data_IF_519488932577
#
_entry.id   IF_519488932577
#
_cell.length_a   1.000
_cell.length_b   1.000
_cell.length_c   1.000
_cell.angle_alpha   90.00
_cell.angle_beta   90.00
_cell.angle_gamma   90.00
#
_symmetry.space_group_name_H-M   'P 1'
#
loop_
_entity.id
_entity.type
_entity.pdbx_description
1 polymer ?
#
# COMPACT_ATOMS: atom_id res chain seq x y z
N UNK A 1 19.05 15.18 -7.96
CA UNK A 1 17.72 14.08 -8.56
C UNK A 1 17.34 14.63 -9.62
N UNK A 2 16.74 14.04 -10.69
CA UNK A 2 16.42 14.41 -11.67
C UNK A 2 14.57 14.11 -11.68
N UNK A 3 13.61 15.01 -11.62
CA UNK A 3 11.86 14.67 -11.57
C UNK A 3 11.58 13.80 -12.25
N UNK A 4 12.33 12.52 -12.12
CA UNK A 4 11.56 11.20 -13.15
C UNK A 4 10.48 10.38 -12.17
N UNK A 5 9.92 10.70 -11.08
CA UNK A 5 8.82 9.98 -10.54
C UNK A 5 8.77 11.03 -9.15
N UNK A 6 7.34 10.60 -8.99
CA UNK A 6 6.93 11.07 -7.91
C UNK A 6 6.47 10.05 -6.49
N UNK A 7 6.64 10.33 -5.53
CA UNK A 7 6.24 8.98 -4.50
C UNK A 7 4.87 9.39 -3.93
N UNK A 8 4.35 8.64 -3.85
CA UNK A 8 2.63 8.47 -3.86
C UNK A 8 2.10 7.95 -2.46
N UNK A 9 1.56 9.07 -2.06
CA UNK A 9 1.07 9.18 -0.33
C UNK A 9 -0.53 9.06 -0.55
N UNK A 10 -1.28 7.88 0.35
CA UNK A 10 -2.79 8.78 0.26
C UNK A 10 -3.53 9.21 1.37
N UNK A 11 -4.18 10.21 1.33
CA UNK A 11 -4.57 11.14 2.50
C UNK A 11 -4.86 10.63 3.59
N UNK A 12 -4.58 9.71 4.19
CA UNK A 12 -4.45 8.94 5.41
C UNK A 12 -3.01 9.15 6.22
N UNK A 13 -2.16 10.04 5.17
CA UNK A 13 -0.91 10.15 5.71
C UNK A 13 -0.35 11.01 6.84
N UNK A 14 0.19 10.19 7.88
CA UNK A 14 0.58 11.12 9.02
C UNK A 14 1.72 11.22 9.00
N UNK A 15 2.49 12.11 9.66
CA UNK A 15 4.62 12.19 9.69
C UNK A 15 4.71 11.82 11.10
N UNK A 16 3.65 11.84 11.96
CA UNK A 16 3.71 10.77 13.00
C UNK A 16 4.20 8.85 12.66
N UNK A 17 3.82 8.75 11.79
CA UNK A 17 4.11 7.22 11.32
C UNK A 17 5.32 7.36 10.73
N UNK A 18 6.39 6.43 11.02
CA UNK A 18 7.95 6.79 10.73
C UNK A 18 7.81 5.67 9.47
N UNK A 19 7.16 6.08 8.49
CA UNK A 19 7.32 4.63 7.21
C UNK A 19 8.76 4.66 6.30
N UNK A 20 9.41 4.01 6.12
CA UNK A 20 10.33 3.55 5.76
C UNK A 20 10.56 3.75 3.97
N UNK A 21 8.85 3.83 3.72
CA UNK A 21 9.16 3.30 2.40
C UNK A 21 7.81 4.35 1.91
N UNK A 22 7.49 4.39 1.12
CA UNK A 22 6.35 4.99 0.21
C UNK A 22 5.49 4.18 -0.33
N UNK A 23 3.94 4.28 -0.03
CA UNK A 23 3.03 3.40 -0.46
C UNK A 23 3.49 2.71 -2.21
N UNK A 24 3.31 3.68 -3.26
CA UNK A 24 3.81 4.07 -4.27
C UNK A 24 4.55 4.76 -4.94
N UNK A 25 4.84 4.35 -6.18
CA UNK A 25 5.87 5.51 -6.45
C UNK A 25 4.91 5.53 -8.20
N UNK A 26 5.27 6.29 -8.82
CA UNK A 26 4.94 6.94 -9.68
C UNK A 26 5.88 7.39 -10.95
N UNK A 27 6.30 6.44 -12.06
CA UNK A 27 6.98 7.15 -13.10
C UNK A 27 6.26 8.09 -14.23
N UNK A 28 6.97 9.48 -13.80
CA UNK A 28 6.54 10.63 -14.78
C UNK A 28 6.60 9.94 -16.40
N UNK A 29 7.86 9.19 -16.76
CA UNK A 29 8.00 8.92 -18.31
C UNK A 29 6.88 7.96 -18.39
N UNK A 30 5.40 8.38 -18.80
CA UNK A 30 4.52 7.31 -18.87
C UNK A 30 3.61 7.11 -18.11
N UNK A 31 2.44 6.10 -17.52
CA UNK A 31 1.77 5.86 -16.37
C UNK A 31 2.02 4.38 -15.81
N UNK A 32 3.37 4.01 -15.39
CA UNK A 32 3.41 3.07 -14.76
C UNK A 32 3.66 3.29 -13.05
N UNK A 33 3.00 2.14 -12.49
CA UNK A 33 2.89 2.70 -10.90
C UNK A 33 3.02 1.48 -10.12
N UNK A 34 4.64 1.61 -9.53
CA UNK A 34 4.68 0.52 -8.61
C UNK A 34 4.43 0.29 -7.05
N UNK A 35 3.72 -0.56 -6.66
CA UNK A 35 3.01 -0.11 -5.35
C UNK A 35 4.20 -1.27 -4.54
N UNK A 36 4.12 -0.49 -3.23
CA UNK A 36 4.48 -1.59 -1.93
C UNK A 36 3.99 -2.38 -1.62
N UNK A 37 4.11 -3.35 -0.97
CA UNK A 37 4.04 -4.92 -0.79
C UNK A 37 2.28 -4.48 0.26
N UNK A 38 1.49 -4.89 0.02
CA UNK A 38 0.37 -4.25 0.61
C UNK A 38 -0.12 -6.15 1.19
N UNK A 39 -0.90 -5.48 2.62
CA UNK A 39 -0.89 -6.71 3.73
C UNK A 39 -2.45 -5.94 4.17
N UNK A 40 -3.52 -6.86 4.75
CA UNK A 40 -4.33 -6.37 5.80
C UNK A 40 -4.08 -5.50 6.86
N UNK A 41 -3.12 -5.03 7.22
CA UNK A 41 -2.32 -3.97 7.99
C UNK A 41 -2.61 -2.92 7.44
N UNK A 42 -2.87 -1.92 8.16
CA UNK A 42 -3.31 -0.34 7.90
C UNK A 42 -1.92 0.47 6.90
N UNK A 43 -2.40 0.83 6.48
CA UNK A 43 -1.15 1.61 5.40
C UNK A 43 -0.36 2.35 6.10
N UNK A 44 -0.89 2.84 6.99
CA UNK A 44 0.39 4.03 7.75
C UNK A 44 -0.32 3.24 9.06
N UNK A 45 1.29 2.64 9.81
CA UNK A 45 1.79 2.05 10.91
C UNK A 45 2.99 2.31 11.41
N UNK A 46 2.81 1.69 12.72
CA UNK A 46 4.24 2.28 13.62
C UNK A 46 5.08 1.77 13.21
N UNK A 47 6.36 2.17 12.90
CA UNK A 47 7.91 1.47 12.78
C UNK A 47 8.52 2.04 13.62
N UNK A 48 9.31 1.50 14.58
CA UNK A 48 9.14 -0.22 14.96
C UNK A 48 7.37 -0.27 15.12
N UNK A 49 7.17 -1.61 14.74
CA UNK A 49 5.99 -2.14 14.47
C UNK A 49 5.23 -2.11 16.85
N UNK A 50 4.49 -1.51 16.81
CA UNK A 50 3.01 -2.16 18.28
C UNK A 50 2.27 -3.11 18.01
N UNK A 51 1.78 -3.86 18.88
CA UNK A 51 0.99 -4.81 18.90
C UNK A 51 -0.14 -4.14 18.27
N UNK A 52 -0.40 -3.05 19.34
CA UNK A 52 -2.10 -2.55 18.92
C UNK A 52 -2.37 -1.77 17.48
N UNK A 53 -1.54 -1.72 16.81
CA UNK A 53 -1.77 -1.45 15.14
C UNK A 53 -2.36 -2.86 14.57
N UNK A 54 -2.32 -3.95 14.90
CA UNK A 54 -2.85 -5.07 13.93
C UNK A 54 -3.74 -5.96 14.54
N UNK A 55 -4.01 -5.36 16.17
CA UNK A 55 -4.88 -6.50 16.86
C UNK A 55 -6.67 -6.56 16.25
N UNK A 56 -6.78 -5.85 15.19
CA UNK A 56 -8.17 -6.12 14.80
C UNK A 56 -7.98 -6.43 13.29
N UNK A 57 -7.25 -7.35 12.94
CA UNK A 57 -7.15 -7.95 11.76
C UNK A 57 -7.88 -9.30 12.00
N UNK A 58 -8.70 -9.90 11.83
CA UNK A 58 -9.26 -11.01 11.38
C UNK A 58 -8.12 -12.15 11.11
N UNK A 59 -8.44 -13.36 11.86
CA UNK A 59 -7.35 -14.96 11.22
C UNK A 59 -7.98 -15.05 10.18
N UNK A 60 -9.52 -14.79 10.04
CA UNK A 60 -9.59 -15.45 8.34
C UNK A 60 -8.81 -14.91 6.86
N UNK A 61 -8.37 -15.83 6.52
CA UNK A 61 -7.56 -15.02 5.11
C UNK A 61 -8.17 -14.47 4.08
N UNK A 62 -9.46 -14.92 3.85
CA UNK A 62 -10.32 -14.73 2.89
C UNK A 62 -10.92 -12.97 3.50
N UNK A 63 -10.95 -12.02 4.54
CA UNK A 63 -11.07 -11.47 5.36
C UNK A 63 -9.70 -10.77 5.40
N UNK A 64 -8.69 -11.19 5.25
CA UNK A 64 -7.47 -10.75 5.27
C UNK A 64 -7.07 -10.18 4.03
N UNK A 65 -7.47 -10.88 2.90
CA UNK A 65 -7.58 -10.74 1.46
C UNK A 65 -8.16 -9.66 0.93
N UNK A 66 -9.55 -9.73 2.05
CA UNK A 66 -10.37 -8.62 1.51
C UNK A 66 -9.53 -6.96 1.59
N UNK A 67 -9.28 -7.30 3.11
CA UNK A 67 -8.63 -6.10 3.28
C UNK A 67 -7.13 -5.20 2.81
N UNK A 68 -6.35 -6.56 2.55
CA UNK A 68 -5.43 -6.16 1.57
C UNK A 68 -5.44 -5.26 0.05
N UNK A 69 -6.72 -5.64 -0.25
CA UNK A 69 -7.05 -5.41 -2.01
C UNK A 69 -7.78 -4.07 -1.63
N UNK A 70 -8.34 -3.54 -0.54
CA UNK A 70 -8.77 -2.44 -0.11
C UNK A 70 -8.10 -1.27 -0.12
N UNK A 71 -6.61 -1.81 0.83
CA UNK A 71 -5.59 -0.56 1.10
C UNK A 71 -4.76 -0.85 -0.13
N UNK A 72 -4.88 -1.73 -1.18
CA UNK A 72 -3.83 -1.45 -2.86
C UNK A 72 -4.88 -0.86 -3.54
N UNK A 73 -6.53 -0.94 -3.47
CA UNK A 73 -7.05 -0.30 -3.95
C UNK A 73 -6.87 1.40 -3.44
N UNK A 74 -6.84 1.40 -2.32
CA UNK A 74 -6.27 3.29 -2.13
C UNK A 74 -5.53 3.72 -2.77
N UNK A 75 -4.34 3.32 -2.26
CA UNK A 75 -2.57 3.48 -2.65
C UNK A 75 -2.72 3.63 -4.38
N UNK A 76 -3.18 2.56 -5.26
CA UNK A 76 -3.65 3.00 -6.66
C UNK A 76 -4.84 4.15 -6.71
N UNK A 77 -5.89 4.32 -6.29
CA UNK A 77 -6.15 5.51 -6.00
C UNK A 77 -5.93 6.96 -6.21
N UNK A 78 -5.05 6.88 -5.23
CA UNK A 78 -3.93 8.05 -4.52
C UNK A 78 -3.18 8.33 -5.88
N UNK A 79 -2.98 7.29 -6.69
CA UNK A 79 -1.80 7.28 -7.81
C UNK A 79 -2.39 7.90 -8.95
N UNK A 80 -3.67 7.87 -9.08
CA UNK A 80 -4.59 8.26 -10.12
C UNK A 80 -5.01 7.06 -10.93
N UNK A 81 -5.22 5.70 -10.53
CA UNK A 81 -5.89 4.62 -11.07
C UNK A 81 -6.95 3.71 -10.23
N UNK A 82 -7.13 2.46 -10.64
CA UNK A 82 -8.17 1.24 -10.06
C UNK A 82 -7.39 -0.15 -9.95
N UNK A 83 -8.05 -0.68 -9.37
CA UNK A 83 -8.13 -2.60 -9.21
C UNK A 83 -7.83 -2.66 -10.81
N UNK A 84 -8.44 -2.07 -11.70
CA UNK A 84 -8.64 -2.35 -13.11
C UNK A 84 -7.44 -2.24 -14.04
N UNK A 85 -6.45 -1.26 -13.61
CA UNK A 85 -5.37 -0.99 -14.19
C UNK A 85 -4.13 -1.76 -13.65
N UNK A 86 -4.03 -2.65 -13.05
CA UNK A 86 -3.49 -3.82 -12.42
C UNK A 86 -3.19 -4.67 -13.67
N UNK A 87 -1.77 -4.83 -14.03
CA UNK A 87 -0.98 -5.39 -15.56
C UNK A 87 -0.40 -6.47 -14.87
N UNK A 88 -0.04 -6.34 -13.64
CA UNK A 88 1.16 -7.42 -12.99
C UNK A 88 0.85 -7.76 -11.19
N UNK A 89 0.46 -9.00 -11.19
CA UNK A 89 0.25 -8.87 -9.29
C UNK A 89 1.31 -10.11 -8.61
N UNK A 90 1.84 -9.92 -7.86
CA UNK A 90 3.02 -10.75 -7.01
C UNK A 90 2.08 -10.87 -5.66
N UNK A 91 1.83 -12.47 -5.70
CA UNK A 91 0.77 -12.95 -4.37
C UNK A 91 2.08 -13.77 -3.33
N UNK A 92 1.93 -13.39 -2.28
CA UNK A 92 2.63 -14.32 -1.22
C UNK A 92 1.42 -14.44 0.17
N UNK A 93 1.41 -15.69 0.33
CA UNK A 93 0.77 -16.59 1.06
C UNK A 93 1.61 -17.42 2.18
N UNK A 94 1.05 -17.26 3.63
CA UNK A 94 1.59 -18.03 4.60
C UNK A 94 0.27 -18.93 4.85
N UNK A 95 1.19 -20.01 4.98
CA UNK A 95 -0.03 -21.39 5.12
C UNK A 95 0.82 -21.94 6.37
#
# INVERSE_FOLDING_TARGET
>A
MGDHFELIHTEENDPLYNMPYTPAIKVRSGSTVYVAGVTAAPVYHHHPHIKSDFEHIPLDPGEQTRMAMQNLRKVLRAAGGDLTDIVQLFRFICD
#
